data_IF_486264009694
#
_entry.id   IF_486264009694
#
_cell.length_a   1.000
_cell.length_b   1.000
_cell.length_c   1.000
_cell.angle_alpha   90.00
_cell.angle_beta   90.00
_cell.angle_gamma   90.00
#
_symmetry.space_group_name_H-M   'P 1'
#
loop_
_entity.id
_entity.type
_entity.pdbx_description
1 polymer ?
#
# COMPACT_ATOMS: atom_id res chain seq x y z
N UNK A 1 23.80 11.15 -45.71
CA UNK A 1 24.37 11.94 -44.47
C UNK A 1 24.96 9.71 -43.55
N UNK A 2 25.92 10.50 -43.14
CA UNK A 2 26.80 9.16 -42.31
C UNK A 2 26.68 9.38 -40.78
N UNK A 3 25.90 8.83 -40.30
CA UNK A 3 26.43 8.91 -38.49
C UNK A 3 27.36 8.37 -38.02
N UNK A 4 27.79 8.90 -37.31
CA UNK A 4 29.78 8.77 -36.42
C UNK A 4 28.66 8.80 -35.20
N UNK A 5 29.08 7.57 -34.37
CA UNK A 5 29.28 7.74 -32.91
C UNK A 5 30.45 7.24 -32.28
N UNK A 6 30.71 9.02 -31.39
CA UNK A 6 32.19 9.08 -30.62
C UNK A 6 31.87 9.26 -29.17
N UNK A 7 32.66 8.58 -28.63
CA UNK A 7 32.46 9.02 -26.92
C UNK A 7 33.15 11.00 -26.90
N UNK A 8 31.72 11.31 -25.97
CA UNK A 8 32.34 13.13 -25.30
C UNK A 8 32.05 12.64 -23.76
N UNK A 9 32.14 13.37 -22.93
CA UNK A 9 32.24 13.82 -22.06
C UNK A 9 32.08 15.08 -21.55
N UNK A 10 31.27 15.30 -20.20
CA UNK A 10 30.85 16.82 -19.81
C UNK A 10 31.46 17.15 -18.82
N UNK A 11 31.98 18.65 -18.92
CA UNK A 11 32.92 18.63 -17.97
C UNK A 11 32.47 19.64 -16.87
N UNK A 12 33.34 20.20 -16.15
CA UNK A 12 32.73 21.04 -14.37
C UNK A 12 31.96 22.05 -14.82
N UNK A 13 32.15 22.54 -16.19
CA UNK A 13 31.18 23.57 -16.88
C UNK A 13 29.98 23.42 -17.55
N UNK A 14 29.45 21.79 -17.91
CA UNK A 14 28.16 21.64 -18.36
C UNK A 14 28.32 21.21 -19.52
N UNK A 15 29.60 21.40 -20.24
CA UNK A 15 29.91 21.60 -21.91
C UNK A 15 30.04 20.33 -22.26
N UNK A 16 29.64 19.93 -23.33
CA UNK A 16 30.26 18.50 -24.20
C UNK A 16 31.82 18.78 -25.05
N UNK A 17 32.20 17.71 -24.42
CA UNK A 17 33.57 17.61 -24.80
C UNK A 17 33.31 16.45 -25.79
N UNK A 18 34.07 16.15 -27.02
CA UNK A 18 34.78 15.11 -27.49
C UNK A 18 36.06 14.70 -27.05
N UNK A 19 36.14 13.88 -27.18
CA UNK A 19 37.39 13.11 -26.39
C UNK A 19 38.00 13.08 -27.80
N UNK A 20 38.05 13.06 -28.89
CA UNK A 20 39.34 13.69 -30.02
C UNK A 20 38.69 14.21 -31.38
N UNK A 21 39.43 14.95 -31.91
CA UNK A 21 38.66 15.72 -32.90
C UNK A 21 37.60 15.03 -33.87
N UNK A 22 36.42 15.14 -34.15
CA UNK A 22 35.87 15.19 -35.40
C UNK A 22 36.69 15.32 -36.99
N UNK A 23 37.18 14.72 -37.67
CA UNK A 23 37.83 14.64 -38.80
C UNK A 23 36.47 14.98 -39.77
N UNK A 24 36.23 16.11 -40.38
CA UNK A 24 35.31 16.43 -41.52
C UNK A 24 35.98 16.67 -42.46
N UNK A 25 35.47 16.74 -43.65
CA UNK A 25 35.88 17.37 -45.11
C UNK A 25 35.40 19.08 -44.72
N UNK A 26 36.09 19.71 -45.09
CA UNK A 26 36.28 21.20 -45.64
C UNK A 26 34.58 21.84 -45.77
N UNK A 27 34.13 22.70 -45.06
CA UNK A 27 33.01 23.09 -45.97
C UNK A 27 31.53 22.18 -45.32
N UNK A 28 31.84 20.91 -44.13
CA UNK A 28 30.39 20.19 -44.47
C UNK A 28 30.27 20.84 -42.91
N UNK A 29 28.41 20.39 -43.49
CA UNK A 29 28.08 21.09 -42.00
C UNK A 29 27.47 19.68 -41.12
N UNK A 30 27.40 19.37 -40.01
CA UNK A 30 27.02 18.40 -39.13
C UNK A 30 26.14 18.48 -38.39
N UNK A 31 24.97 17.59 -38.09
CA UNK A 31 24.39 17.77 -36.89
C UNK A 31 24.60 17.03 -35.83
N UNK A 32 24.39 17.61 -34.45
CA UNK A 32 25.00 16.61 -33.74
C UNK A 32 23.88 16.70 -32.24
N UNK A 33 23.30 15.53 -32.45
CA UNK A 33 22.33 15.02 -31.67
C UNK A 33 22.67 14.48 -30.63
N UNK A 34 22.21 15.18 -29.11
CA UNK A 34 22.57 14.66 -28.02
C UNK A 34 21.51 13.66 -27.02
N UNK A 35 21.53 12.89 -26.86
CA UNK A 35 20.19 11.90 -26.06
C UNK A 35 20.66 12.07 -25.02
N UNK A 36 19.96 13.03 -23.97
CA UNK A 36 19.65 12.86 -22.35
C UNK A 36 18.94 12.31 -22.14
N UNK A 37 19.09 11.46 -21.18
CA UNK A 37 17.91 10.98 -20.47
C UNK A 37 17.02 11.67 -19.97
N UNK A 38 16.01 11.74 -19.99
CA UNK A 38 14.85 12.81 -19.40
C UNK A 38 15.12 12.60 -18.02
N UNK A 39 15.71 13.19 -16.82
CA UNK A 39 15.50 12.91 -15.50
C UNK A 39 14.21 13.88 -15.25
N UNK A 40 13.19 13.51 -14.83
CA UNK A 40 11.93 14.08 -14.39
C UNK A 40 12.00 14.80 -13.30
N UNK A 41 12.62 15.67 -13.28
CA UNK A 41 13.00 16.48 -12.61
C UNK A 41 12.08 17.19 -12.11
N UNK A 42 11.26 16.79 -10.68
CA UNK A 42 10.06 17.42 -10.16
C UNK A 42 10.75 18.91 -9.95
N UNK A 43 9.91 19.38 -10.39
CA UNK A 43 10.00 21.35 -10.41
C UNK A 43 10.57 21.87 -9.01
N UNK A 44 11.51 22.18 -8.42
CA UNK A 44 11.92 22.98 -7.42
C UNK A 44 12.13 24.42 -7.90
N UNK A 45 11.12 25.25 -8.31
CA UNK A 45 11.27 26.82 -8.39
C UNK A 45 10.53 27.21 -7.37
N UNK A 46 11.14 27.20 -6.50
CA UNK A 46 11.06 28.60 -5.22
C UNK A 46 9.81 28.94 -5.01
N UNK A 47 9.71 28.65 -3.66
CA UNK A 47 9.18 29.42 -2.52
C UNK A 47 9.51 29.25 -1.41
N UNK A 48 10.91 30.22 -0.73
CA UNK A 48 11.13 30.39 0.37
C UNK A 48 10.19 29.82 1.50
N UNK A 49 9.91 28.87 1.92
CA UNK A 49 9.89 28.23 3.44
C UNK A 49 10.52 27.23 3.88
N UNK A 50 11.06 27.33 4.56
CA UNK A 50 11.81 25.81 5.31
C UNK A 50 10.87 24.69 5.71
N UNK A 51 10.84 24.26 4.64
CA UNK A 51 9.95 22.65 4.67
C UNK A 51 10.80 21.57 4.92
N UNK A 52 10.95 21.29 6.13
CA UNK A 52 11.94 20.36 6.08
C UNK A 52 10.98 19.01 5.07
N UNK A 53 11.63 18.98 3.96
CA UNK A 53 11.79 17.85 2.99
C UNK A 53 12.23 16.32 3.97
N UNK A 54 11.33 15.96 4.48
CA UNK A 54 11.57 14.61 5.08
C UNK A 54 11.15 13.96 4.21
N UNK A 55 12.34 12.94 3.81
CA UNK A 55 12.07 11.72 2.86
C UNK A 55 11.44 11.06 3.56
N UNK A 56 9.93 10.46 3.42
CA UNK A 56 9.45 9.35 4.41
C UNK A 56 9.31 8.10 3.63
N UNK A 57 10.25 7.31 4.38
CA UNK A 57 10.15 5.50 3.92
C UNK A 57 9.09 5.16 4.20
N UNK A 58 9.05 4.08 3.72
CA UNK A 58 7.63 3.54 3.77
C UNK A 58 7.53 2.68 5.09
N UNK A 59 8.48 2.12 5.55
CA UNK A 59 8.57 1.91 6.85
C UNK A 59 7.93 2.69 7.89
N UNK A 60 7.97 4.06 7.39
CA UNK A 60 7.83 5.17 8.16
C UNK A 60 5.72 5.62 8.52
N UNK A 61 4.60 4.48 7.72
CA UNK A 61 3.66 4.25 7.91
C UNK A 61 2.90 3.33 8.57
N UNK A 62 3.81 2.79 9.20
CA UNK A 62 3.76 1.23 9.86
C UNK A 62 4.85 1.20 11.60
N UNK A 63 3.57 0.99 12.71
CA UNK A 63 4.18 0.58 14.12
C UNK A 63 4.76 -1.30 13.94
N UNK A 64 6.01 -1.42 14.23
CA UNK A 64 6.00 -3.34 14.41
C UNK A 64 5.99 -3.35 15.61
N UNK A 65 5.15 -3.67 16.07
CA UNK A 65 4.98 -4.47 17.88
C UNK A 65 5.64 -5.42 18.08
N UNK A 66 5.49 -6.60 17.07
CA UNK A 66 5.75 -7.85 17.00
C UNK A 66 6.52 -8.15 15.74
N UNK A 67 7.08 -9.47 15.52
CA UNK A 67 7.10 -9.69 14.18
C UNK A 67 6.03 -10.42 13.47
N UNK A 68 4.62 -10.65 14.04
CA UNK A 68 3.51 -10.92 13.63
C UNK A 68 2.37 -9.90 14.13
N UNK A 69 2.75 -8.81 14.85
CA UNK A 69 2.04 -7.66 14.43
C UNK A 69 2.22 -6.42 13.95
N UNK A 70 2.00 -5.52 12.63
CA UNK A 70 2.09 -4.80 12.35
C UNK A 70 0.70 -3.54 12.13
N UNK A 71 0.90 -2.70 12.70
CA UNK A 71 0.16 -1.50 13.22
C UNK A 71 0.14 -0.46 11.64
N UNK A 72 -0.40 0.47 11.05
CA UNK A 72 -0.60 1.29 10.73
C UNK A 72 -0.72 2.61 12.25
N UNK A 73 0.32 3.55 11.65
CA UNK A 73 0.32 4.37 12.24
C UNK A 73 -0.86 5.20 12.62
N UNK A 74 -0.77 5.83 13.61
CA UNK A 74 -1.82 6.48 13.83
C UNK A 74 -3.21 5.51 14.43
N UNK A 75 -2.98 4.53 14.12
CA UNK A 75 -4.01 3.35 13.88
C UNK A 75 -3.93 2.19 14.89
N UNK A 76 -5.01 1.53 15.11
CA UNK A 76 -4.89 0.36 15.59
C UNK A 76 -5.36 -0.88 14.40
N UNK A 77 -5.59 -0.63 13.58
CA UNK A 77 -5.72 -1.60 12.42
C UNK A 77 -4.27 -1.79 12.19
N UNK A 78 -4.18 -3.10 11.45
CA UNK A 78 -3.00 -3.88 11.52
C UNK A 78 -2.98 -3.86 9.69
N UNK A 79 -1.77 -3.88 9.03
CA UNK A 79 -1.89 -4.64 7.80
C UNK A 79 -2.81 -5.55 7.62
N UNK A 80 -2.70 -6.56 7.67
CA UNK A 80 -3.50 -7.83 7.76
C UNK A 80 -5.14 -7.41 7.12
N UNK A 81 -5.33 -6.64 7.89
CA UNK A 81 -7.06 -6.10 7.40
C UNK A 81 -7.35 -5.59 6.12
N UNK A 82 -6.05 -4.44 6.03
CA UNK A 82 -6.12 -3.74 4.22
C UNK A 82 -5.38 -5.34 3.19
N UNK A 83 -4.30 -5.12 3.23
CA UNK A 83 -4.26 -6.65 2.68
C UNK A 83 -5.42 -8.09 2.45
N UNK A 84 -6.34 -8.44 3.43
CA UNK A 84 -7.37 -9.54 3.17
C UNK A 84 -8.26 -8.74 2.41
N UNK A 85 -8.38 -7.44 2.46
CA UNK A 85 -9.33 -6.68 1.16
C UNK A 85 -8.69 -6.49 -0.02
N UNK A 86 -7.73 -6.26 -0.14
CA UNK A 86 -6.90 -6.08 -1.36
C UNK A 86 -7.13 -7.80 -1.92
N UNK A 87 -6.39 -8.60 -1.35
CA UNK A 87 -6.09 -9.66 -1.91
C UNK A 87 -7.39 -11.12 -2.25
N UNK A 88 -8.20 -10.73 -1.27
CA UNK A 88 -9.50 -11.91 -1.20
C UNK A 88 -10.50 -11.19 -1.36
N UNK A 89 -10.59 -9.95 -0.99
CA UNK A 89 -11.68 -9.15 -1.71
C UNK A 89 -11.69 -8.46 -3.52
N UNK A 90 -10.59 -8.04 -3.67
CA UNK A 90 -10.12 -7.82 -4.88
C UNK A 90 -10.34 -6.39 -4.77
N UNK A 91 -10.58 -5.47 -3.65
CA UNK A 91 -10.74 -3.94 -3.28
C UNK A 91 -9.93 -3.11 -3.89
N UNK A 92 -10.32 -1.72 -4.42
CA UNK A 92 -9.37 -1.21 -4.81
C UNK A 92 -8.46 -0.46 -3.77
N UNK A 93 -7.89 0.34 -3.71
CA UNK A 93 -7.32 0.71 -2.36
C UNK A 93 -8.18 2.16 -2.06
N UNK A 94 -8.72 2.91 -2.83
CA UNK A 94 -10.17 3.66 -2.85
C UNK A 94 -11.10 3.39 -1.88
N UNK A 95 -11.13 1.92 -2.65
CA UNK A 95 -12.73 2.02 -2.07
C UNK A 95 -11.96 0.69 -0.69
N UNK A 96 -11.05 0.51 -0.11
CA UNK A 96 -10.54 0.42 1.01
C UNK A 96 -10.31 1.61 1.82
N UNK A 97 -9.84 2.88 1.26
CA UNK A 97 -9.60 4.01 2.36
C UNK A 97 -11.32 4.36 2.91
N UNK A 98 -12.01 4.05 1.64
CA UNK A 98 -13.59 4.63 1.96
C UNK A 98 -14.23 3.53 3.58
N UNK A 99 -14.12 2.11 3.15
CA UNK A 99 -14.66 1.30 4.15
C UNK A 99 -13.70 1.76 5.74
N UNK A 100 -12.39 2.19 5.65
CA UNK A 100 -11.51 2.29 6.82
C UNK A 100 -11.46 3.82 6.81
N UNK A 101 -12.39 4.65 7.15
CA UNK A 101 -12.61 5.91 7.11
C UNK A 101 -11.13 6.93 8.03
N UNK A 102 -11.00 6.03 8.88
CA UNK A 102 -9.73 6.17 10.22
C UNK A 102 -8.27 6.22 9.43
N UNK A 103 -7.95 5.53 8.23
CA UNK A 103 -7.03 5.42 7.58
C UNK A 103 -6.70 6.58 6.51
N UNK A 104 -5.58 7.27 6.12
CA UNK A 104 -5.41 7.87 4.90
C UNK A 104 -5.46 6.64 3.76
N UNK A 105 -5.71 7.24 2.72
CA UNK A 105 -5.43 6.65 0.81
C UNK A 105 -4.16 6.26 0.86
N UNK A 106 -3.05 7.04 1.48
CA UNK A 106 -1.56 7.41 1.47
C UNK A 106 -1.13 5.96 2.27
N UNK A 107 -1.93 5.89 3.22
CA UNK A 107 -1.30 4.89 4.45
C UNK A 107 -1.93 3.36 3.50
N UNK A 108 -3.11 3.48 2.91
CA UNK A 108 -3.56 2.21 2.29
C UNK A 108 -2.67 1.36 0.95
N UNK A 109 -2.41 2.78 0.16
CA UNK A 109 -1.15 2.20 -0.94
C UNK A 109 0.18 2.20 -0.04
N UNK A 110 0.80 2.36 0.77
CA UNK A 110 1.92 2.03 1.47
C UNK A 110 2.13 0.87 1.87
N UNK A 111 0.55 0.42 2.43
CA UNK A 111 0.51 -1.06 2.87
C UNK A 111 0.67 -2.07 1.59
N UNK A 112 -0.38 -1.84 1.03
CA UNK A 112 -0.01 -2.31 -0.72
C UNK A 112 1.61 -2.73 -1.69
N UNK A 113 2.03 -1.76 -1.36
CA UNK A 113 3.56 -1.55 -1.81
C UNK A 113 4.24 -2.29 -1.20
N UNK A 114 4.15 -2.25 0.22
CA UNK A 114 5.06 -2.78 1.28
C UNK A 114 4.97 -4.22 1.28
N UNK A 115 3.36 -4.85 1.09
CA UNK A 115 3.41 -5.69 0.68
C UNK A 115 3.95 -6.41 -0.34
N UNK A 116 4.18 -5.71 -1.48
CA UNK A 116 4.59 -6.14 -3.14
C UNK A 116 6.19 -6.30 -3.20
N UNK A 117 7.10 -5.35 -1.95
CA UNK A 117 8.44 -5.16 -1.58
C UNK A 117 8.49 -6.75 -1.02
N UNK A 118 7.29 -7.09 -0.24
CA UNK A 118 8.06 -7.86 0.84
C UNK A 118 7.11 -9.11 0.35
N UNK A 119 6.72 -9.67 -0.52
CA UNK A 119 5.68 -10.37 -0.77
C UNK A 119 6.21 -11.84 -0.43
N UNK A 120 7.03 -12.43 -0.19
CA UNK A 120 7.05 -13.44 0.48
C UNK A 120 7.02 -14.03 1.74
N UNK A 121 7.37 -12.79 2.44
CA UNK A 121 7.57 -12.43 4.03
C UNK A 121 6.28 -12.09 4.90
N UNK A 122 5.59 -11.08 3.78
CA UNK A 122 4.12 -10.82 4.04
C UNK A 122 3.30 -11.66 4.08
N UNK A 123 3.58 -12.36 2.63
CA UNK A 123 2.82 -13.50 2.22
C UNK A 123 2.54 -14.74 3.52
N UNK A 124 3.71 -14.79 3.47
CA UNK A 124 3.95 -16.51 5.36
C UNK A 124 3.16 -15.27 6.23
N UNK A 125 3.03 -13.97 6.75
CA UNK A 125 2.57 -13.45 7.81
C UNK A 125 1.13 -13.52 7.49
N UNK A 126 0.78 -13.19 6.24
CA UNK A 126 -0.90 -13.28 6.37
C UNK A 126 -1.74 -14.72 6.71
N UNK A 127 -1.19 -15.46 5.66
CA UNK A 127 -1.68 -17.08 5.79
C UNK A 127 -1.55 -17.21 7.42
N UNK A 128 -0.36 -16.98 8.11
CA UNK A 128 -0.29 -17.58 9.30
C UNK A 128 -1.24 -17.19 10.12
N UNK A 129 -1.32 -15.25 9.94
CA UNK A 129 -3.05 -14.83 10.73
C UNK A 129 -4.19 -15.54 10.22
N UNK A 130 -4.42 -15.69 9.12
CA UNK A 130 -6.10 -16.31 8.41
C UNK A 130 -5.98 -17.89 9.59
N UNK A 131 -4.76 -18.59 8.72
CA UNK A 131 -5.18 -19.84 9.86
C UNK A 131 -5.34 -19.56 11.11
N UNK A 132 -4.16 -19.00 12.31
CA UNK A 132 -4.99 -18.72 13.45
C UNK A 132 -6.13 -18.32 13.59
N UNK A 133 -6.67 -17.61 13.08
CA UNK A 133 -8.01 -16.38 12.96
C UNK A 133 -9.14 -17.80 13.09
N UNK A 134 -9.01 -18.98 11.89
CA UNK A 134 -10.16 -19.76 12.03
C UNK A 134 -9.37 -21.00 13.07
N UNK A 135 -8.99 -21.47 14.06
CA UNK A 135 -8.23 -22.22 14.77
C UNK A 135 -9.24 -21.14 15.89
N UNK A 136 -8.71 -19.96 16.18
CA UNK A 136 -9.67 -18.85 17.39
C UNK A 136 -10.99 -19.54 17.13
N UNK A 137 -11.57 -18.69 15.95
CA UNK A 137 -13.04 -19.11 15.93
C UNK A 137 -13.45 -20.81 15.91
N UNK A 138 -12.84 -22.06 15.45
CA UNK A 138 -13.33 -22.85 15.97
C UNK A 138 -13.16 -23.63 17.49
N UNK A 139 -12.23 -22.95 18.30
CA UNK A 139 -11.71 -22.85 19.17
C UNK A 139 -13.02 -22.41 20.28
N UNK A 140 -13.54 -20.99 20.12
CA UNK A 140 -14.82 -20.44 20.05
C UNK A 140 -16.06 -21.15 20.15
N UNK A 141 -16.18 -21.82 18.89
CA UNK A 141 -17.26 -22.34 18.84
C UNK A 141 -17.39 -23.85 19.84
N UNK A 142 -16.43 -24.22 19.75
CA UNK A 142 -16.27 -25.73 20.75
C UNK A 142 -16.34 -25.31 22.01
N UNK A 143 -16.56 -24.12 22.07
CA UNK A 143 -15.92 -23.67 24.15
C UNK A 143 -16.82 -21.93 24.03
N UNK A 144 -17.75 -22.15 23.78
CA UNK A 144 -18.97 -20.83 23.84
C UNK A 144 -18.76 -20.54 25.64
N UNK A 145 -18.80 -18.67 25.26
CA UNK A 145 -18.37 -18.18 26.54
C UNK A 145 -19.55 -18.39 27.39
N UNK A 146 -19.94 -18.49 28.63
CA UNK A 146 -21.31 -18.62 28.99
C UNK A 146 -22.01 -17.40 29.02
N UNK A 147 -21.95 -15.77 28.57
CA UNK A 147 -22.53 -15.20 28.44
C UNK A 147 -23.28 -15.28 26.98
N UNK A 148 -22.50 -16.22 25.70
CA UNK A 148 -22.83 -15.98 24.74
C UNK A 148 -24.61 -17.02 24.58
N UNK A 149 -24.27 -18.14 25.49
CA UNK A 149 -25.64 -19.27 25.89
C UNK A 149 -26.56 -18.70 26.39
N UNK A 150 -26.27 -17.80 27.31
CA UNK A 150 -27.87 -16.57 28.39
C UNK A 150 -28.24 -15.63 26.84
N UNK A 151 -27.36 -15.16 26.30
CA UNK A 151 -27.85 -14.61 25.11
C UNK A 151 -28.69 -15.14 23.81
N UNK A 152 -28.16 -16.41 23.59
CA UNK A 152 -28.96 -17.65 22.67
C UNK A 152 -30.21 -17.51 23.32
N UNK A 153 -30.30 -17.92 24.51
CA UNK A 153 -31.54 -17.83 25.85
C UNK A 153 -32.75 -17.08 25.36
N UNK A 154 -32.05 -15.64 25.71
CA UNK A 154 -32.67 -14.51 25.70
C UNK A 154 -33.10 -14.18 24.20
N UNK A 155 -32.72 -14.68 23.32
CA UNK A 155 -32.79 -14.59 21.97
C UNK A 155 -33.95 -15.26 21.38
N UNK A 156 -34.21 -16.51 21.91
CA UNK A 156 -34.89 -17.23 21.85
C UNK A 156 -36.30 -16.97 22.32
N UNK A 157 -36.11 -16.63 23.87
CA UNK A 157 -37.49 -16.09 24.08
C UNK A 157 -38.14 -15.20 23.81
N UNK A 158 -37.20 -14.24 23.19
CA UNK A 158 -37.92 -13.15 22.62
C UNK A 158 -38.88 -13.13 21.58
N UNK A 159 -38.30 -14.29 20.84
CA UNK A 159 -38.66 -14.53 19.21
C UNK A 159 -39.79 -15.22 19.55
N UNK A 160 -39.76 -16.33 20.56
CA UNK A 160 -41.52 -16.75 21.20
C UNK A 160 -42.34 -16.15 21.50
N UNK A 161 -41.78 -14.89 21.75
CA UNK A 161 -42.53 -14.24 22.70
C UNK A 161 -43.70 -13.06 21.27
N UNK A 162 -42.71 -12.47 20.72
CA UNK A 162 -42.73 -11.96 19.81
C UNK A 162 -43.77 -12.79 18.17
N UNK A 163 -43.60 -14.03 18.27
CA UNK A 163 -44.53 -14.98 17.77
C UNK A 163 -45.92 -15.54 18.08
N UNK A 164 -46.07 -15.36 19.43
CA UNK A 164 -46.97 -15.20 20.19
C UNK A 164 -47.95 -14.18 20.50
N UNK A 165 -47.47 -12.85 20.07
CA UNK A 165 -48.07 -12.10 20.43
C UNK A 165 -48.68 -11.40 19.02
N UNK A 166 -48.00 -12.27 17.68
CA UNK A 166 -48.02 -12.06 16.29
C UNK A 166 -49.36 -12.94 15.93
N UNK A 167 -50.00 -13.81 17.02
CA UNK A 167 -50.58 -15.14 16.56
C UNK A 167 -51.94 -14.69 17.46
N UNK A 168 -52.83 -13.34 17.33
CA UNK A 168 -53.91 -13.33 18.56
C UNK A 168 -54.64 -14.25 17.73
N UNK A 169 -55.66 -15.15 18.50
CA UNK A 169 -56.70 -16.26 18.36
C UNK A 169 -57.48 -15.64 17.51
N UNK A 170 -58.01 -16.37 16.14
CA UNK A 170 -58.93 -15.73 15.32
C UNK A 170 -59.85 -17.15 16.13
N UNK A 171 -61.13 -16.13 17.04
CA UNK A 171 -62.44 -17.64 17.25
C UNK A 171 -63.42 -17.13 16.12
#
# INVERSE_FOLDING_TARGET
>A
MKAIKVMATIDDRGQLCVGEPLKLYRNSRAEVIVLVPEVTEINQEKQSHEANHQTTQLEDYFNFLRPDDIRLKGSRIGIETILYEYLFRARTPEEIANVYTSLTLEQVYATILYYLHNKEAVGKYITEWLEWGEEMREEQRRNPPPVTEKLHKFKAEREARSKADANPVSL
#
